data_IF_337763595110
#
_entry.id   IF_337763595110
#
_cell.length_a   1.000
_cell.length_b   1.000
_cell.length_c   1.000
_cell.angle_alpha   90.00
_cell.angle_beta   90.00
_cell.angle_gamma   90.00
#
_symmetry.space_group_name_H-M   'P 1'
#
loop_
_entity.id
_entity.type
_entity.pdbx_description
1 polymer ?
#
# COMPACT_ATOMS: atom_id res chain seq x y z
N UNK A 1 12.62 -26.48 20.06
CA UNK A 1 13.77 -25.99 19.45
C UNK A 1 13.76 -26.39 18.21
N UNK A 2 13.27 -25.77 17.69
CA UNK A 2 13.49 -26.12 15.89
C UNK A 2 14.60 -25.93 14.73
N UNK A 3 15.14 -26.91 13.99
CA UNK A 3 16.47 -26.87 13.72
C UNK A 3 16.62 -25.14 13.13
N UNK A 4 18.10 -24.71 13.47
CA UNK A 4 18.38 -23.48 12.85
C UNK A 4 18.72 -23.55 11.74
N UNK A 5 18.06 -22.84 10.49
CA UNK A 5 18.39 -22.79 9.53
C UNK A 5 19.93 -22.51 9.19
N UNK A 6 20.45 -22.93 8.07
CA UNK A 6 21.77 -23.04 7.89
C UNK A 6 22.23 -21.76 7.33
N UNK A 7 21.65 -20.74 6.86
CA UNK A 7 21.92 -19.52 6.43
C UNK A 7 21.07 -18.47 6.71
N UNK A 8 21.43 -17.33 7.35
CA UNK A 8 21.06 -16.40 7.83
C UNK A 8 19.94 -15.76 7.39
N UNK A 9 19.24 -14.89 8.02
CA UNK A 9 17.82 -14.04 7.36
C UNK A 9 18.19 -12.96 7.76
N UNK A 10 18.21 -12.13 6.24
CA UNK A 10 18.20 -10.30 5.87
C UNK A 10 19.89 -9.90 5.56
N UNK A 11 20.53 -10.63 4.59
CA UNK A 11 22.58 -10.06 4.64
C UNK A 11 21.92 -8.84 3.65
N UNK A 12 20.86 -8.61 2.70
CA UNK A 12 21.06 -7.64 1.79
C UNK A 12 20.30 -6.63 2.73
N UNK A 13 20.85 -5.58 2.62
CA UNK A 13 20.54 -4.25 3.36
C UNK A 13 19.03 -3.64 3.09
N UNK A 14 18.22 -2.98 3.30
CA UNK A 14 16.54 -2.66 3.18
C UNK A 14 17.25 -1.28 2.24
N UNK A 15 17.07 -1.08 1.13
CA UNK A 15 17.48 -0.32 0.31
C UNK A 15 15.94 0.41 -0.29
N UNK A 16 14.81 0.58 -0.20
CA UNK A 16 13.95 0.95 -0.97
C UNK A 16 13.69 2.93 -0.96
N UNK A 17 14.88 3.71 0.23
CA UNK A 17 15.12 4.68 0.08
C UNK A 17 16.00 5.09 -1.16
N UNK A 18 17.03 4.23 -1.80
CA UNK A 18 17.22 4.63 -3.47
C UNK A 18 16.33 4.84 -3.94
N UNK A 19 15.39 4.37 -4.56
CA UNK A 19 13.92 4.80 -4.93
C UNK A 19 12.80 6.00 -4.63
N UNK A 20 13.16 5.98 -3.11
CA UNK A 20 12.11 7.37 -2.70
C UNK A 20 11.38 6.41 -1.48
N UNK A 21 10.72 7.62 -1.53
CA UNK A 21 9.37 7.67 -0.07
C UNK A 21 8.00 7.80 -0.65
N UNK A 22 7.50 7.61 0.45
CA UNK A 22 5.79 7.91 0.32
C UNK A 22 5.70 8.85 1.14
N UNK A 23 5.14 9.61 0.94
CA UNK A 23 4.68 11.44 1.81
C UNK A 23 3.06 11.14 1.61
N UNK A 24 2.32 11.16 2.49
CA UNK A 24 0.79 11.15 2.91
C UNK A 24 0.05 12.62 3.20
N UNK A 25 -0.30 13.47 3.32
CA UNK A 25 -0.79 14.30 3.63
C UNK A 25 -1.50 14.44 3.91
N UNK A 26 -2.28 15.16 5.41
CA UNK A 26 -3.72 15.25 6.10
C UNK A 26 -4.36 16.12 6.10
N UNK A 27 -5.05 16.83 4.80
CA UNK A 27 -5.56 18.05 4.59
C UNK A 27 -7.05 18.09 5.25
N UNK A 28 -7.23 16.83 6.05
CA UNK A 28 -8.48 16.73 6.59
C UNK A 28 -8.86 17.53 7.80
N UNK A 29 -9.91 18.00 8.59
CA UNK A 29 -9.88 19.07 9.71
C UNK A 29 -10.00 18.25 11.25
N UNK A 30 -9.42 16.59 10.73
CA UNK A 30 -9.83 15.24 11.71
C UNK A 30 -7.85 14.92 11.93
N UNK A 31 -7.99 14.05 12.87
CA UNK A 31 -7.06 13.64 13.07
C UNK A 31 -7.36 12.24 13.03
N UNK A 32 -6.34 10.93 12.31
CA UNK A 32 -6.11 10.00 11.89
C UNK A 32 -5.27 9.08 12.54
N UNK A 33 -5.51 7.56 12.83
CA UNK A 33 -4.32 6.78 13.22
C UNK A 33 -4.37 6.08 12.41
N UNK A 34 -3.16 5.57 12.00
CA UNK A 34 -2.41 4.79 11.21
C UNK A 34 -1.30 3.60 11.58
N UNK A 35 -1.31 2.67 10.69
CA UNK A 35 -0.09 1.69 10.64
C UNK A 35 0.77 1.46 9.46
N UNK A 36 1.66 1.28 9.28
CA UNK A 36 2.19 1.00 7.79
C UNK A 36 2.78 -0.61 8.03
N UNK A 37 1.90 -1.53 7.45
CA UNK A 37 1.75 -3.31 7.41
C UNK A 37 2.78 -3.55 6.07
N UNK A 38 3.10 -4.62 6.59
CA UNK A 38 3.49 -5.44 5.18
C UNK A 38 5.14 -5.59 4.70
N UNK A 39 5.73 -6.28 4.13
CA UNK A 39 7.44 -6.22 4.06
C UNK A 39 8.38 -5.24 4.62
N UNK A 40 7.86 -6.03 5.95
CA UNK A 40 9.12 -5.39 6.99
C UNK A 40 10.26 -6.93 7.00
N UNK A 41 10.91 -6.81 7.61
CA UNK A 41 11.89 -8.04 7.94
C UNK A 41 11.27 -8.39 9.51
N UNK A 42 11.11 -9.75 8.92
CA UNK A 42 10.47 -10.92 9.33
C UNK A 42 11.10 -11.26 11.11
N UNK A 43 12.70 -11.27 11.41
CA UNK A 43 13.59 -11.42 11.88
C UNK A 43 13.75 -13.31 11.76
N UNK A 44 13.57 -13.77 10.62
CA UNK A 44 13.50 -15.25 10.32
C UNK A 44 12.23 -15.51 9.75
N UNK A 45 12.69 -16.96 9.31
CA UNK A 45 11.68 -17.76 8.13
C UNK A 45 10.16 -17.54 8.77
N UNK A 46 9.42 -17.28 8.34
CA UNK A 46 8.15 -17.00 8.91
C UNK A 46 7.14 -17.17 8.05
N UNK A 47 6.11 -18.59 8.44
CA UNK A 47 5.13 -18.33 6.59
C UNK A 47 3.58 -18.79 7.37
N UNK A 48 3.07 -19.37 7.05
CA UNK A 48 1.32 -19.94 7.54
C UNK A 48 1.38 -20.15 9.10
N UNK A 49 2.43 -21.44 9.00
CA UNK A 49 2.63 -22.41 9.98
C UNK A 49 3.45 -22.05 11.25
N UNK A 50 4.14 -20.66 10.69
CA UNK A 50 5.22 -20.87 11.78
C UNK A 50 4.15 -19.85 12.91
N UNK A 51 4.40 -20.02 14.12
CA UNK A 51 3.89 -18.99 15.25
C UNK A 51 3.91 -17.92 15.16
N UNK A 52 3.00 -16.68 15.01
CA UNK A 52 2.97 -15.28 14.82
C UNK A 52 3.66 -14.76 13.76
N UNK A 53 3.20 -15.74 12.70
CA UNK A 53 4.38 -16.30 11.04
C UNK A 53 4.14 -15.40 10.20
N UNK A 54 3.39 -13.82 10.15
CA UNK A 54 2.82 -13.55 9.12
C UNK A 54 3.01 -11.93 9.12
N UNK A 55 3.94 -11.69 10.16
CA UNK A 55 4.06 -10.15 10.35
C UNK A 55 5.36 -9.88 11.58
N UNK A 56 5.87 -8.29 11.17
CA UNK A 56 7.15 -8.46 12.61
C UNK A 56 6.27 -7.23 13.82
N UNK A 57 7.05 -6.86 14.44
CA UNK A 57 6.23 -5.75 15.75
C UNK A 57 6.28 -4.60 14.74
N UNK A 58 7.04 -3.74 13.49
CA UNK A 58 6.40 -2.96 13.03
C UNK A 58 5.03 -3.04 12.93
N UNK A 59 4.50 -4.01 12.01
CA UNK A 59 3.34 -4.15 11.81
C UNK A 59 2.45 -3.50 12.87
N UNK A 60 2.51 -3.88 14.15
CA UNK A 60 1.49 -2.95 15.48
C UNK A 60 1.81 -2.03 15.86
N UNK A 61 3.11 -1.06 15.31
CA UNK A 61 2.92 0.32 15.57
C UNK A 61 1.41 1.30 14.86
N UNK A 62 1.14 1.59 15.61
CA UNK A 62 -0.19 2.71 15.73
C UNK A 62 0.20 3.95 15.73
N UNK A 63 0.55 5.08 14.53
CA UNK A 63 0.67 6.67 14.53
C UNK A 63 -0.59 7.11 14.64
N UNK A 64 0.00 8.33 15.11
CA UNK A 64 -1.20 9.67 14.49
C UNK A 64 -1.15 10.42 13.47
N UNK A 65 -1.73 10.70 12.62
CA UNK A 65 -1.57 11.99 11.61
C UNK A 65 -2.88 12.75 12.10
N UNK A 66 -1.98 14.08 12.72
CA UNK A 66 -2.96 15.05 12.76
C UNK A 66 -3.08 16.21 11.72
N UNK A 67 -4.62 16.86 11.77
CA UNK A 67 -4.67 17.86 10.85
C UNK A 67 -3.70 18.74 10.59
N UNK A 68 -3.45 18.75 9.36
CA UNK A 68 -2.32 19.44 8.60
C UNK A 68 -0.85 19.05 8.23
N UNK A 69 -0.74 17.86 8.96
CA UNK A 69 0.50 17.11 9.32
C UNK A 69 0.58 16.46 7.74
N UNK A 70 1.97 15.83 7.85
CA UNK A 70 2.50 14.76 6.90
C UNK A 70 3.66 13.79 7.71
N UNK A 71 2.91 12.61 7.04
CA UNK A 71 3.64 11.40 7.11
C UNK A 71 4.75 10.86 5.49
N UNK A 72 5.82 10.63 6.31
CA UNK A 72 6.65 9.95 5.05
C UNK A 72 7.29 8.72 5.69
N UNK A 73 7.44 7.77 4.90
CA UNK A 73 8.04 6.66 4.94
C UNK A 73 9.29 6.51 3.90
N UNK A 74 10.52 5.98 3.69
CA UNK A 74 11.05 5.43 2.62
C UNK A 74 10.38 4.47 2.27
N UNK A 75 10.66 4.01 0.65
CA UNK A 75 10.03 2.76 0.10
C UNK A 75 10.63 1.51 0.89
N UNK A 76 9.68 0.32 0.67
CA UNK A 76 10.18 -0.88 1.20
C UNK A 76 10.37 -1.70 -0.06
N UNK A 77 11.62 -2.32 -0.37
CA UNK A 77 11.26 -3.28 -1.40
C UNK A 77 10.23 -4.43 -0.88
N UNK A 78 9.44 -5.14 -1.90
CA UNK A 78 8.95 -6.13 -1.76
C UNK A 78 9.48 -7.33 -2.50
N UNK A 79 9.23 -8.75 -1.57
CA UNK A 79 9.94 -10.12 -2.60
C UNK A 79 8.95 -10.61 -3.80
N UNK A 80 9.48 -10.96 -5.00
CA UNK A 80 8.52 -11.45 -5.68
C UNK A 80 7.35 -12.31 -5.27
N UNK A 81 6.24 -13.32 -5.87
CA UNK A 81 6.11 -14.29 -5.62
C UNK A 81 6.67 -15.24 -6.65
N UNK A 82 6.81 -16.33 -6.45
CA UNK A 82 6.87 -17.33 -7.47
C UNK A 82 5.49 -18.28 -7.28
N UNK A 83 4.86 -17.65 -8.74
CA UNK A 83 3.45 -18.47 -9.47
C UNK A 83 3.34 -19.78 -8.75
N UNK A 84 4.34 -20.60 -9.20
CA UNK A 84 4.27 -22.08 -9.22
C UNK A 84 4.02 -22.26 -7.49
N UNK A 85 4.12 -21.63 -6.73
CA UNK A 85 3.80 -21.92 -4.89
C UNK A 85 1.90 -21.74 -4.89
N UNK A 86 1.00 -22.48 -5.01
CA UNK A 86 -0.11 -21.97 -4.64
C UNK A 86 -0.14 -20.92 -3.99
N UNK A 87 -0.01 -20.95 -2.50
CA UNK A 87 -0.05 -19.96 -1.57
C UNK A 87 1.05 -19.16 -1.09
N UNK A 88 1.18 -17.61 -1.63
CA UNK A 88 2.27 -16.90 -0.91
C UNK A 88 2.53 -16.39 0.18
N UNK A 89 1.80 -17.12 1.25
CA UNK A 89 1.88 -16.64 2.81
C UNK A 89 2.75 -18.24 2.62
N UNK A 90 3.19 -19.27 1.71
CA UNK A 90 3.87 -20.39 2.35
C UNK A 90 5.42 -19.75 1.27
N UNK A 91 5.71 -19.07 0.75
CA UNK A 91 6.61 -18.47 0.66
C UNK A 91 7.71 -17.45 1.24
N UNK A 92 9.00 -18.05 1.63
CA UNK A 92 9.53 -17.04 2.54
C UNK A 92 11.00 -16.70 1.33
N UNK A 93 11.34 -15.22 1.62
CA UNK A 93 12.27 -14.52 0.50
C UNK A 93 13.67 -14.55 1.69
N UNK A 94 14.39 -15.37 1.81
CA UNK A 94 15.78 -15.93 2.49
C UNK A 94 16.73 -14.46 2.90
N UNK A 95 17.10 -14.45 1.49
CA UNK A 95 17.91 -13.22 1.13
C UNK A 95 17.45 -11.82 1.64
N UNK A 96 16.10 -11.51 1.78
CA UNK A 96 15.39 -10.26 1.91
C UNK A 96 14.79 -10.18 3.44
N UNK A 97 14.59 -11.63 4.05
CA UNK A 97 14.24 -11.77 5.39
C UNK A 97 12.49 -11.17 5.13
N UNK A 98 11.70 -11.40 3.98
CA UNK A 98 10.32 -11.35 3.37
C UNK A 98 9.65 -12.26 3.11
N UNK A 99 8.13 -12.03 3.61
CA UNK A 99 7.35 -12.99 2.83
C UNK A 99 7.23 -12.83 1.20
N UNK A 100 7.24 -13.86 0.88
CA UNK A 100 7.00 -13.60 -1.15
C UNK A 100 5.78 -13.02 -1.55
N UNK A 101 5.31 -11.87 -2.55
CA UNK A 101 4.61 -11.59 -2.75
C UNK A 101 3.71 -10.55 -1.68
N UNK A 102 4.49 -10.23 -1.12
CA UNK A 102 3.99 -9.02 0.46
C UNK A 102 3.70 -7.71 0.16
N UNK A 103 2.56 -7.13 -0.71
CA UNK A 103 2.87 -5.69 -0.70
C UNK A 103 2.90 -4.63 0.46
N UNK A 104 3.16 -3.35 0.93
CA UNK A 104 3.18 -2.55 1.82
C UNK A 104 1.33 -2.50 2.02
N UNK A 105 0.41 -2.18 2.72
CA UNK A 105 -0.72 -1.32 3.43
C UNK A 105 -0.44 -0.61 4.15
N UNK A 106 -0.57 1.10 4.59
CA UNK A 106 -0.92 1.92 4.86
C UNK A 106 -2.80 2.44 5.38
N UNK A 107 -2.61 1.31 6.49
CA UNK A 107 -3.84 1.42 7.28
C UNK A 107 -4.23 2.98 7.59
N UNK A 108 -4.87 3.58 7.29
CA UNK A 108 -5.89 4.92 8.06
C UNK A 108 -7.44 4.68 8.69
N UNK A 109 -7.36 5.35 9.92
CA UNK A 109 -8.32 4.66 10.71
C UNK A 109 -8.89 6.35 11.46
N UNK A 110 -9.92 6.04 11.64
CA UNK A 110 -10.52 7.61 12.97
C UNK A 110 -9.81 7.14 14.50
N UNK A 111 -10.23 5.70 14.38
CA UNK A 111 -9.80 5.10 15.98
C UNK A 111 -8.55 4.16 15.39
N UNK A 112 -8.17 4.15 17.09
CA UNK A 112 -6.56 3.25 16.86
C UNK A 112 -6.58 1.83 16.62
N UNK A 113 -8.08 1.15 16.53
CA UNK A 113 -8.68 0.22 16.18
C UNK A 113 -8.57 0.16 14.99
N UNK A 114 -7.83 -0.65 14.09
CA UNK A 114 -7.51 -0.72 13.11
C UNK A 114 -8.58 -1.85 11.77
N UNK A 115 -10.14 -2.14 12.32
CA UNK A 115 -10.39 -3.35 12.24
C UNK A 115 -11.36 -2.98 10.87
N UNK A 116 -11.95 -1.52 11.32
CA UNK A 116 -13.23 -1.22 10.31
C UNK A 116 -13.09 0.45 9.77
N UNK A 117 -13.68 1.09 8.96
CA UNK A 117 -13.52 2.15 8.50
C UNK A 117 -12.26 2.56 8.62
N UNK A 118 -11.40 1.40 7.53
CA UNK A 118 -10.31 1.60 7.10
C UNK A 118 -9.69 2.18 5.80
N UNK A 119 -9.04 2.91 5.06
CA UNK A 119 -8.59 3.59 3.96
C UNK A 119 -7.15 3.30 3.80
N UNK A 120 -6.62 2.21 2.79
CA UNK A 120 -5.75 1.69 2.55
C UNK A 120 -4.93 2.39 1.28
N UNK A 121 -3.51 2.65 1.88
CA UNK A 121 -2.88 2.83 0.69
C UNK A 121 -1.87 1.90 0.29
N UNK A 122 -1.78 1.24 -0.69
CA UNK A 122 -0.74 -0.04 -0.68
C UNK A 122 -0.15 0.22 -2.03
N UNK A 123 1.25 -0.25 -1.89
CA UNK A 123 2.27 -0.37 -2.80
C UNK A 123 3.12 -1.68 -2.50
N UNK A 124 3.80 -1.73 -4.18
CA UNK A 124 4.82 -3.10 -3.95
C UNK A 124 5.92 -2.30 -4.38
N UNK A 125 7.29 -2.27 -4.14
CA UNK A 125 8.58 -2.39 -5.24
C UNK A 125 9.06 -3.00 -5.59
N UNK A 126 8.64 -3.93 -6.44
CA UNK A 126 9.73 -4.84 -7.11
C UNK A 126 10.10 -5.49 -8.80
N UNK A 127 11.14 -6.55 -8.62
CA UNK A 127 11.36 -6.41 -9.82
C UNK A 127 10.72 -7.75 -9.86
N UNK A 128 9.47 -7.87 -10.87
CA UNK A 128 8.61 -9.42 -10.73
C UNK A 128 9.70 -10.13 -12.23
N UNK A 129 10.16 -11.39 -12.05
CA UNK A 129 10.80 -12.07 -12.99
C UNK A 129 9.33 -12.48 -14.15
N UNK A 130 8.34 -12.85 -13.63
CA UNK A 130 7.13 -13.50 -14.14
C UNK A 130 6.57 -12.31 -15.01
N UNK A 131 6.79 -10.91 -14.89
CA UNK A 131 6.26 -9.91 -15.60
C UNK A 131 7.76 -10.07 -16.39
N UNK A 132 8.79 -9.96 -16.42
CA UNK A 132 9.89 -9.50 -17.32
C UNK A 132 10.47 -8.35 -16.67
N UNK A 133 10.20 -8.09 -15.62
CA UNK A 133 10.85 -6.78 -15.56
C UNK A 133 11.96 -6.51 -14.83
N UNK A 134 12.44 -5.81 -16.08
CA UNK A 134 14.37 -5.49 -15.74
C UNK A 134 14.38 -4.25 -14.72
N UNK A 135 13.77 -3.99 -13.80
CA UNK A 135 14.22 -2.63 -12.71
C UNK A 135 13.37 -3.00 -11.83
N UNK A 136 13.53 -2.32 -10.67
CA UNK A 136 12.35 -2.40 -9.62
C UNK A 136 11.20 -1.85 -10.28
N UNK A 137 9.94 -2.19 -10.28
CA UNK A 137 8.90 -1.44 -10.67
C UNK A 137 7.77 -0.95 -9.35
N UNK A 138 7.17 0.34 -9.15
CA UNK A 138 6.86 0.87 -8.20
C UNK A 138 5.22 0.63 -8.61
N UNK A 139 4.14 -0.36 -7.93
CA UNK A 139 2.70 -0.53 -7.69
C UNK A 139 2.14 -0.20 -7.08
N UNK A 140 0.71 0.89 -7.14
CA UNK A 140 0.29 0.71 -6.24
C UNK A 140 -1.30 1.16 -6.60
N UNK A 141 -1.88 0.98 -5.52
CA UNK A 141 -3.28 1.91 -5.37
C UNK A 141 -4.03 1.68 -4.22
N UNK A 142 -5.06 2.35 -4.11
CA UNK A 142 -5.71 2.67 -2.77
C UNK A 142 -6.97 2.06 -2.76
N UNK A 143 -7.10 1.28 -1.97
CA UNK A 143 -8.15 -0.06 -1.37
C UNK A 143 -9.59 0.65 -0.25
N UNK A 144 -10.66 1.09 -0.67
CA UNK A 144 -11.41 1.56 -0.03
C UNK A 144 -12.54 0.42 0.35
N UNK A 145 -12.08 -0.73 0.61
CA UNK A 145 -12.95 -2.41 0.78
C UNK A 145 -13.09 -2.47 2.26
N UNK A 146 -12.51 -1.64 2.82
CA UNK A 146 -12.10 -2.02 4.72
C UNK A 146 -13.15 -0.49 4.94
N UNK A 147 -13.64 0.32 4.47
CA UNK A 147 -14.27 1.37 5.14
C UNK A 147 -15.22 1.37 5.48
N UNK A 148 -16.20 0.39 4.81
CA UNK A 148 -17.76 -0.01 5.06
C UNK A 148 -17.57 -1.26 4.78
N UNK A 149 -16.70 -2.12 5.42
CA UNK A 149 -16.27 -3.83 5.60
C UNK A 149 -18.30 -4.52 5.57
N UNK A 150 -18.27 -4.85 4.42
CA UNK A 150 -19.67 -5.63 3.74
C UNK A 150 -18.79 -7.08 3.04
N UNK A 151 -19.35 -8.20 3.66
CA UNK A 151 -18.93 -9.57 3.03
C UNK A 151 -19.41 -9.89 1.64
N UNK A 152 -20.55 -9.15 1.29
CA UNK A 152 -21.28 -9.60 0.12
C UNK A 152 -20.48 -8.32 -1.04
N UNK A 153 -20.42 -7.54 -1.10
CA UNK A 153 -19.79 -6.44 -2.03
C UNK A 153 -18.48 -6.10 -1.84
N UNK A 154 -17.80 -6.69 -3.36
CA UNK A 154 -16.57 -5.87 -3.61
C UNK A 154 -16.56 -4.53 -3.83
N UNK A 155 -15.51 -4.00 -3.87
CA UNK A 155 -15.09 -2.49 -4.54
C UNK A 155 -15.62 -2.59 -5.72
N UNK A 156 -15.48 -2.96 -6.85
CA UNK A 156 -15.93 -3.32 -8.19
C UNK A 156 -16.84 -3.58 -8.47
N UNK A 157 -18.03 -4.10 -7.43
CA UNK A 157 -19.73 -4.41 -7.89
C UNK A 157 -20.42 -3.60 -7.18
N UNK A 158 -20.05 -2.75 -6.35
CA UNK A 158 -20.77 -1.42 -5.48
C UNK A 158 -21.28 -0.74 -6.57
N UNK A 159 -22.77 -0.82 -6.03
CA UNK A 159 -23.49 0.31 -6.75
C UNK A 159 -23.26 2.05 -6.38
N UNK A 160 -23.96 2.78 -6.92
CA UNK A 160 -24.02 4.38 -6.67
C UNK A 160 -23.75 4.55 -5.17
N UNK A 161 -24.92 4.31 -4.98
CA UNK A 161 -25.57 4.05 -2.94
C UNK A 161 -24.32 3.65 -2.45
N UNK A 162 -24.18 2.25 -2.44
CA UNK A 162 -23.06 1.71 -1.55
C UNK A 162 -21.50 2.53 -1.95
N UNK A 163 -21.32 3.55 -3.00
CA UNK A 163 -20.31 3.68 -3.11
C UNK A 163 -20.38 4.96 -2.36
N UNK A 164 -21.34 5.89 -2.31
CA UNK A 164 -21.53 6.84 -1.10
C UNK A 164 -21.44 6.88 0.38
N UNK A 165 -21.89 5.08 0.77
CA UNK A 165 -21.84 5.35 1.78
C UNK A 165 -19.70 4.86 2.09
N UNK A 166 -19.32 4.22 1.04
CA UNK A 166 -18.06 3.43 1.32
C UNK A 166 -17.33 5.39 1.47
N UNK A 167 -17.10 6.30 0.65
CA UNK A 167 -16.69 7.76 0.84
C UNK A 167 -16.71 8.08 1.64
N UNK A 168 -18.54 7.97 2.13
CA UNK A 168 -18.71 8.79 3.96
C UNK A 168 -17.98 8.01 4.85
N UNK A 169 -17.74 6.79 4.44
CA UNK A 169 -17.15 5.59 5.83
C UNK A 169 -15.68 6.01 5.98
N UNK A 170 -15.04 5.85 4.63
CA UNK A 170 -13.59 6.44 4.65
C UNK A 170 -12.80 7.39 5.16
N UNK A 171 -11.99 7.58 5.80
CA UNK A 171 -11.43 7.95 6.50
C UNK A 171 -10.42 9.13 5.61
N UNK A 172 -10.25 10.07 5.35
CA UNK A 172 -9.05 10.54 4.58
C UNK A 172 -10.35 10.85 3.05
N UNK A 173 -11.26 10.33 2.33
CA UNK A 173 -11.80 10.58 1.40
C UNK A 173 -12.67 11.55 1.56
N UNK A 174 -13.14 12.37 2.26
CA UNK A 174 -14.34 13.18 2.18
C UNK A 174 -13.21 14.82 1.28
N UNK A 175 -13.62 14.61 0.08
CA UNK A 175 -13.68 15.80 -0.75
C UNK A 175 -12.51 15.02 -1.52
N UNK A 176 -12.53 14.21 -1.39
CA UNK A 176 -10.97 12.94 -2.29
C UNK A 176 -9.99 12.64 -1.97
N UNK A 177 -9.40 11.62 -2.81
CA UNK A 177 -8.04 11.48 -2.61
C UNK A 177 -6.98 11.85 -4.21
N UNK A 178 -6.12 12.00 -3.92
CA UNK A 178 -5.07 12.04 -4.95
C UNK A 178 -3.86 11.14 -4.61
N UNK A 179 -3.16 10.86 -5.32
CA UNK A 179 -2.07 9.83 -5.66
C UNK A 179 -1.12 11.27 -6.99
N UNK A 180 -0.10 11.53 -6.74
CA UNK A 180 0.43 12.21 -7.66
C UNK A 180 2.15 11.63 -7.09
N UNK A 181 2.58 11.78 -8.43
CA UNK A 181 4.26 12.00 -8.24
C UNK A 181 5.33 13.15 -9.08
N UNK A 182 5.54 13.93 -8.28
CA UNK A 182 6.10 15.24 -8.29
C UNK A 182 7.22 15.11 -9.20
N UNK A 183 7.82 14.00 -8.95
CA UNK A 183 9.36 13.83 -9.87
C UNK A 183 8.81 13.05 -11.16
N UNK A 184 7.82 12.83 -11.40
CA UNK A 184 7.67 12.23 -13.03
C UNK A 184 8.03 13.67 -14.29
N UNK A 185 8.58 13.04 -15.10
CA UNK A 185 9.37 14.12 -16.14
C UNK A 185 7.86 14.73 -16.30
N UNK A 186 8.15 16.08 -16.50
CA UNK A 186 7.02 17.05 -17.48
C UNK A 186 6.90 16.90 -18.74
N UNK A 187 5.44 16.32 -19.18
CA UNK A 187 5.41 15.99 -20.15
C UNK A 187 5.43 14.22 -20.63
N UNK A 188 5.84 13.51 -19.59
CA UNK A 188 5.70 11.84 -19.91
C UNK A 188 5.03 11.51 -18.86
N UNK A 189 3.63 10.74 -18.00
CA UNK A 189 3.30 10.45 -17.09
C UNK A 189 3.89 8.79 -17.16
N UNK A 190 5.01 8.67 -16.45
CA UNK A 190 5.68 7.68 -16.25
C UNK A 190 4.67 6.44 -14.90
N UNK A 191 4.44 7.21 -14.49
CA UNK A 191 3.32 7.13 -12.47
C UNK A 191 1.66 7.35 -13.26
N UNK A 192 1.26 6.75 -13.51
CA UNK A 192 -0.38 7.12 -14.11
C UNK A 192 -1.10 8.12 -12.25
N UNK A 193 -1.38 9.00 -12.11
CA UNK A 193 -1.80 9.49 -11.19
C UNK A 193 -3.16 8.91 -10.71
N UNK A 194 -3.69 9.02 -9.33
CA UNK A 194 -4.43 8.52 -9.22
C UNK A 194 -5.21 10.26 -8.31
N UNK A 195 -7.14 10.35 -8.93
CA UNK A 195 -7.44 12.17 -8.98
C UNK A 195 -9.33 10.89 -8.74
N UNK A 196 -9.45 11.49 -7.10
CA UNK A 196 -10.78 10.35 -6.88
C UNK A 196 -11.26 11.86 -6.02
N UNK A 197 -12.13 12.49 -6.75
CA UNK A 197 -13.21 13.92 -6.49
C UNK A 197 -14.25 13.59 -5.19
N UNK A 198 -14.37 12.55 -4.43
CA UNK A 198 -14.91 12.54 -3.31
C UNK A 198 -16.43 12.50 -3.81
N UNK A 199 -16.91 12.57 -4.57
CA UNK A 199 -18.25 12.17 -5.49
C UNK A 199 -18.89 11.22 -6.27
N UNK A 200 -17.79 10.84 -7.55
CA UNK A 200 -18.30 10.00 -8.07
C UNK A 200 -17.57 8.42 -8.24
N UNK A 201 -17.92 7.78 -7.99
CA UNK A 201 -16.85 6.17 -8.04
C UNK A 201 -15.81 6.66 -8.76
N UNK A 202 -14.58 6.15 -8.16
CA UNK A 202 -12.99 6.30 -8.35
C UNK A 202 -12.48 5.01 -9.14
N UNK A 203 -12.95 4.59 -10.13
CA UNK A 203 -12.23 3.92 -11.46
C UNK A 203 -11.02 3.25 -10.93
N UNK A 204 -10.32 4.32 -10.38
CA UNK A 204 -9.02 4.05 -10.33
C UNK A 204 -8.06 3.21 -9.04
N UNK A 205 -9.15 2.72 -8.31
CA UNK A 205 -9.06 2.55 -6.31
C UNK A 205 -9.20 0.79 -6.54
N UNK A 206 -9.46 0.19 -7.60
CA UNK A 206 -10.74 -1.14 -7.22
C UNK A 206 -10.10 -2.43 -7.00
N UNK A 207 -8.77 -2.87 -6.92
CA UNK A 207 -8.13 -4.10 -7.46
C UNK A 207 -6.73 -4.91 -6.61
N UNK A 208 -6.53 -4.37 -5.20
CA UNK A 208 -5.19 -5.09 -4.66
C UNK A 208 -5.99 -6.47 -4.25
N UNK A 209 -6.21 -7.50 -4.73
CA UNK A 209 -6.01 -9.14 -4.31
C UNK A 209 -5.24 -9.74 -4.43
N UNK A 210 -4.14 -10.16 -3.81
CA UNK A 210 -3.18 -10.98 -3.39
C UNK A 210 -3.43 -12.31 -3.74
N UNK A 211 -4.63 -12.63 -3.91
CA UNK A 211 -4.69 -14.27 -4.80
C UNK A 211 -4.76 -14.04 -6.04
N UNK A 212 -4.76 -12.99 -6.54
CA UNK A 212 -5.78 -12.59 -8.18
C UNK A 212 -4.24 -12.19 -8.99
N UNK A 213 -4.00 -13.13 -10.14
CA UNK A 213 -2.87 -12.54 -11.26
C UNK A 213 -3.79 -11.04 -11.75
N UNK A 214 -2.60 -10.08 -11.80
CA UNK A 214 -2.98 -8.85 -12.33
C UNK A 214 -3.06 -7.42 -10.97
N UNK A 215 -2.10 -8.14 -10.46
CA UNK A 215 -2.58 -7.43 -8.66
C UNK A 215 -2.36 -5.93 -8.46
N UNK A 216 -2.29 -4.95 -9.63
CA UNK A 216 -2.18 -3.83 -8.80
C UNK A 216 -3.30 -2.62 -9.74
N UNK A 217 -3.90 -2.15 -9.06
CA UNK A 217 -4.42 -0.92 -9.92
C UNK A 217 -3.68 -0.18 -11.06
N UNK A 218 -2.43 0.21 -10.78
CA UNK A 218 -1.80 1.06 -11.38
C UNK A 218 -0.34 0.89 -11.49
N UNK A 219 0.24 0.59 -12.02
CA UNK A 219 2.12 0.47 -12.09
C UNK A 219 3.10 1.37 -12.73
N UNK A 220 4.32 1.85 -12.39
CA UNK A 220 4.82 2.88 -13.07
C UNK A 220 5.25 2.10 -14.40
N UNK A 221 5.74 2.84 -15.89
CA UNK A 221 5.53 2.47 -16.62
C UNK A 221 7.00 1.36 -16.93
N UNK A 222 7.94 2.84 -15.74
CA UNK A 222 9.80 2.86 -16.17
C UNK A 222 10.15 2.90 -14.37
N UNK A 223 11.41 2.75 -14.28
CA UNK A 223 11.75 2.92 -13.04
C UNK A 223 11.21 4.29 -12.70
N UNK A 224 10.82 4.29 -10.88
CA UNK A 224 10.77 5.28 -10.56
C UNK A 224 11.57 5.93 -9.38
N UNK A 225 12.01 7.43 -9.65
CA UNK A 225 12.81 7.98 -8.49
C UNK A 225 12.14 8.98 -8.07
N UNK A 226 11.64 8.82 -6.79
CA UNK A 226 11.03 10.01 -5.84
C UNK A 226 9.62 9.54 -5.15
N UNK A 227 9.36 10.79 -4.85
CA UNK A 227 7.98 10.70 -3.67
C UNK A 227 6.50 10.30 -4.19
N UNK A 228 6.05 9.39 -4.12
CA UNK A 228 4.77 9.45 -4.11
C UNK A 228 4.28 9.71 -3.14
N UNK A 229 3.11 10.94 -3.87
CA UNK A 229 2.65 11.80 -2.86
C UNK A 229 0.89 11.50 -2.86
N UNK A 230 0.56 11.17 -1.39
CA UNK A 230 -0.68 10.78 -1.23
C UNK A 230 -1.23 12.22 -0.53
N UNK A 231 -2.57 12.74 -0.83
CA UNK A 231 -3.25 13.87 -0.18
C UNK A 231 -4.77 13.28 -0.04
N UNK A 232 -5.02 13.21 0.95
CA UNK A 232 -6.06 13.39 2.20
C UNK A 232 -7.04 14.17 1.77
N UNK A 233 -7.94 14.03 2.06
CA UNK A 233 -9.02 15.58 1.23
C UNK A 233 -9.13 16.20 0.66
N UNK A 234 -8.38 16.24 -0.83
CA UNK A 234 -7.45 16.04 -1.77
C UNK A 234 -8.21 17.80 -2.29
N UNK A 235 -9.78 17.82 -2.10
CA UNK A 235 -10.08 19.49 -2.46
C UNK A 235 -9.57 20.17 -1.52
N UNK A 236 -8.90 19.82 -0.43
CA UNK A 236 -8.40 21.33 0.50
C UNK A 236 -7.07 21.56 0.09
N UNK A 237 -6.29 20.49 -0.73
CA UNK A 237 -5.12 21.08 -1.05
C UNK A 237 -5.19 22.24 -1.92
N UNK A 238 -4.56 23.26 -1.31
CA UNK A 238 -4.61 24.54 -1.94
C UNK A 238 -3.81 24.83 -2.82
N UNK A 239 -2.45 23.71 -2.84
CA UNK A 239 -1.51 23.55 -4.23
C UNK A 239 -2.21 23.12 -5.41
N UNK A 240 -3.32 22.51 -5.23
CA UNK A 240 -3.68 21.59 -6.29
C UNK A 240 -4.75 22.30 -7.17
N UNK A 241 -5.23 23.82 -7.02
CA UNK A 241 -6.00 24.32 -7.68
C UNK A 241 -5.62 25.34 -8.41
N UNK A 242 -5.32 24.07 -9.59
CA UNK A 242 -4.89 24.96 -11.00
C UNK A 242 -6.41 24.56 -11.84
#
# INVERSE_FOLDING_TARGET
MFPRPAFGYGYKPEEGYKWGEISIYNHCNETFFFSSVGAWRLGGPKITTTYGGLGSPCDREVKKLVSGAKYTEFYRQTCPRNYSIPSPKDEYCADDDKLAGQAISIKIARDKILANGVTQIEYALMQDPNRGDTFNRLNYDISLLDCVRRDDITDAGATAQQHEEKVRGCPGYQGGIAVTFPHDVQGSTNCPPIYCNGTLKCDMIYTWDRSRPGEASLACAREYKGEMRVDLCANKNVQQKV
#
